data_IF_956692502236
#
_entry.id   IF_956692502236
#
_cell.length_a   1.000
_cell.length_b   1.000
_cell.length_c   1.000
_cell.angle_alpha   90.00
_cell.angle_beta   90.00
_cell.angle_gamma   90.00
#
_symmetry.space_group_name_H-M   'P 1'
#
loop_
_entity.id
_entity.type
_entity.pdbx_description
1 polymer ?
#
# COMPACT_ATOMS: atom_id res chain seq x y z
N UNK A 1 18.92 -17.48 7.45
CA UNK A 1 17.44 -16.43 7.35
C UNK A 1 16.77 -16.80 6.52
N UNK A 2 15.47 -17.27 7.04
CA UNK A 2 14.66 -18.14 6.53
C UNK A 2 13.87 -16.71 5.90
N UNK A 3 13.65 -16.90 4.82
CA UNK A 3 12.79 -15.81 3.70
C UNK A 3 11.33 -16.83 3.87
N UNK A 4 9.96 -16.20 4.02
CA UNK A 4 8.94 -16.56 4.15
C UNK A 4 8.44 -16.10 2.59
N UNK A 5 8.25 -17.48 2.09
CA UNK A 5 7.86 -17.65 0.66
C UNK A 5 6.32 -17.70 1.05
N UNK A 6 5.35 -18.27 1.64
CA UNK A 6 4.12 -18.50 1.85
C UNK A 6 2.97 -18.23 0.62
N UNK A 7 3.30 -16.69 0.68
CA UNK A 7 2.53 -15.92 -0.36
C UNK A 7 3.24 -15.37 -1.61
N UNK A 8 4.23 -15.90 -2.09
CA UNK A 8 4.68 -15.83 -3.50
C UNK A 8 3.98 -16.79 -4.37
N UNK A 9 3.79 -15.98 -5.42
CA UNK A 9 2.56 -16.41 -6.75
C UNK A 9 2.75 -15.68 -7.70
N UNK A 10 2.96 -16.31 -8.78
CA UNK A 10 3.08 -15.96 -10.11
C UNK A 10 1.51 -15.04 -10.15
N UNK A 11 1.32 -13.56 -10.26
CA UNK A 11 0.81 -12.29 -9.91
C UNK A 11 1.11 -11.30 -11.09
N UNK A 12 -0.11 -10.73 -10.94
CA UNK A 12 0.05 -9.38 -11.49
C UNK A 12 0.86 -8.17 -10.73
N UNK A 13 2.07 -7.78 -11.49
CA UNK A 13 3.30 -7.49 -10.80
C UNK A 13 2.63 -5.93 -9.90
N UNK A 14 1.94 -5.63 -10.34
CA UNK A 14 1.36 -4.06 -9.86
C UNK A 14 0.83 -4.18 -7.93
N UNK A 15 0.74 -5.89 -7.95
CA UNK A 15 0.04 -6.29 -6.44
C UNK A 15 1.17 -5.79 -5.38
N UNK A 16 2.40 -6.12 -6.32
CA UNK A 16 3.34 -5.60 -5.49
C UNK A 16 3.65 -4.30 -5.06
N UNK A 17 4.04 -3.39 -6.48
CA UNK A 17 3.98 -1.65 -6.18
C UNK A 17 2.69 -1.67 -5.30
N UNK A 18 1.77 -1.73 -5.15
CA UNK A 18 0.53 -1.32 -4.58
C UNK A 18 0.89 -1.67 -3.05
N UNK A 19 1.68 -3.14 -2.81
CA UNK A 19 2.26 -3.59 -1.67
C UNK A 19 3.65 -2.30 -0.57
N UNK A 20 4.47 -2.24 -1.43
CA UNK A 20 5.43 -1.31 -1.54
C UNK A 20 4.62 0.07 -1.05
N UNK A 21 3.84 0.87 -1.76
CA UNK A 21 3.51 2.14 -1.78
C UNK A 21 2.76 2.27 -0.22
N UNK A 22 1.53 1.05 -0.06
CA UNK A 22 0.62 0.71 0.96
C UNK A 22 2.01 0.81 2.42
N UNK A 23 3.00 0.32 2.41
CA UNK A 23 4.36 0.22 3.02
C UNK A 23 4.69 1.80 3.21
N UNK A 24 4.66 2.51 2.58
CA UNK A 24 5.15 4.12 2.89
C UNK A 24 4.06 4.57 3.05
N UNK A 25 2.99 4.51 2.82
CA UNK A 25 1.56 5.20 3.46
C UNK A 25 1.51 4.71 5.04
N UNK A 26 1.55 3.65 5.66
CA UNK A 26 1.55 3.30 6.97
C UNK A 26 2.93 3.24 7.18
N UNK A 27 3.97 3.88 7.27
CA UNK A 27 5.14 4.58 7.53
C UNK A 27 4.71 6.06 7.80
N UNK A 28 4.46 6.97 7.19
CA UNK A 28 3.56 8.21 7.15
C UNK A 28 2.64 7.97 7.88
N UNK A 29 1.73 7.65 8.47
CA UNK A 29 0.87 7.19 9.01
C UNK A 29 1.30 7.38 10.85
N UNK A 30 1.98 6.05 10.79
CA UNK A 30 2.57 5.69 12.06
C UNK A 30 3.79 6.69 12.60
N UNK A 31 4.66 7.44 11.76
CA UNK A 31 5.65 8.27 11.99
C UNK A 31 5.38 10.25 12.13
N UNK A 32 4.07 9.97 10.82
CA UNK A 32 4.39 11.54 10.65
C UNK A 32 3.01 12.05 10.80
N UNK A 33 2.07 11.12 11.50
CA UNK A 33 0.68 11.23 11.62
C UNK A 33 -0.07 11.46 10.54
N UNK A 34 0.30 11.86 9.31
CA UNK A 34 -0.75 11.40 7.73
C UNK A 34 -0.35 10.61 7.15
N UNK A 35 -1.36 9.83 6.89
CA UNK A 35 -1.53 8.60 5.37
C UNK A 35 -0.37 9.23 4.17
N UNK A 36 -0.57 10.46 4.23
CA UNK A 36 0.08 11.34 2.68
C UNK A 36 1.37 11.88 3.20
N UNK A 37 2.05 12.00 3.88
CA UNK A 37 3.12 12.61 4.20
C UNK A 37 4.28 12.38 3.20
N UNK A 38 4.64 10.94 2.79
CA UNK A 38 5.28 10.14 1.56
C UNK A 38 4.67 10.33 0.31
N UNK A 39 3.43 10.65 -0.12
CA UNK A 39 3.12 10.84 -1.42
C UNK A 39 3.79 11.07 -2.53
N UNK A 40 5.03 11.93 -2.02
CA UNK A 40 5.85 12.41 -3.24
C UNK A 40 7.19 11.31 -3.56
N UNK A 41 6.87 10.74 -2.22
CA UNK A 41 8.52 9.73 -2.29
C UNK A 41 7.58 7.79 -2.51
N UNK A 42 6.19 7.93 -2.78
CA UNK A 42 5.75 7.03 -3.39
C UNK A 42 5.63 7.15 -4.75
N UNK A 43 5.46 8.47 -5.36
CA UNK A 43 5.29 8.68 -6.88
C UNK A 43 6.74 8.85 -7.51
N UNK A 44 8.22 9.14 -6.49
CA UNK A 44 9.30 8.63 -7.15
C UNK A 44 9.34 7.82 -7.29
N UNK A 45 9.40 6.61 -6.38
CA UNK A 45 8.83 4.85 -6.92
C UNK A 45 8.71 4.44 -7.50
N UNK A 46 7.36 4.82 -8.25
CA UNK A 46 6.45 4.61 -8.96
C UNK A 46 7.29 4.74 -10.83
N UNK A 47 8.14 6.43 -10.34
CA UNK A 47 8.39 6.88 -11.64
C UNK A 47 10.07 5.87 -12.33
N UNK A 48 10.39 5.74 -10.76
CA UNK A 48 12.01 5.19 -11.11
C UNK A 48 11.55 3.27 -11.62
N UNK A 49 10.15 2.76 -10.67
CA UNK A 49 9.91 1.27 -11.79
C UNK A 49 9.31 1.28 -12.60
N UNK A 50 8.78 2.41 -13.29
CA UNK A 50 8.45 2.31 -14.72
C UNK A 50 9.34 2.71 -15.53
N UNK A 51 10.77 3.52 -15.32
CA UNK A 51 11.36 3.49 -16.04
C UNK A 51 12.73 2.72 -16.22
N UNK A 52 12.82 2.05 -14.82
CA UNK A 52 13.74 0.62 -15.09
C UNK A 52 13.25 -0.36 -15.71
N UNK A 53 11.90 -0.33 -16.32
CA UNK A 53 11.63 -1.26 -17.26
C UNK A 53 10.14 -1.84 -16.48
N UNK A 54 9.38 -1.50 -15.60
CA UNK A 54 8.41 -2.44 -14.80
C UNK A 54 7.36 -2.36 -16.40
N UNK A 55 6.46 -3.02 -16.12
CA UNK A 55 5.41 -3.38 -16.76
C UNK A 55 4.60 -2.05 -16.99
N UNK A 56 3.78 -1.79 -18.11
CA UNK A 56 3.07 -0.45 -18.74
C UNK A 56 1.62 -0.67 -17.69
N UNK A 57 1.29 -1.52 -17.73
CA UNK A 57 -0.30 -1.95 -16.93
C UNK A 57 -0.20 -1.52 -15.41
N UNK A 58 1.04 -1.78 -15.21
CA UNK A 58 0.99 -0.98 -13.22
C UNK A 58 0.35 0.20 -13.06
N UNK A 59 0.12 1.25 -14.04
CA UNK A 59 -0.17 2.29 -13.78
C UNK A 59 -1.81 2.35 -13.91
N UNK A 60 -2.15 1.83 -14.77
CA UNK A 60 -3.91 1.48 -14.88
C UNK A 60 -4.61 0.94 -13.64
N UNK A 61 -3.47 -0.41 -13.05
CA UNK A 61 -4.39 -1.38 -11.95
C UNK A 61 -3.45 -0.85 -10.82
N UNK A 62 -3.04 0.13 -10.91
CA UNK A 62 -2.82 0.64 -9.65
C UNK A 62 -3.55 1.09 -8.25
N UNK A 63 -4.59 2.01 -8.68
CA UNK A 63 -5.76 2.17 -8.21
C UNK A 63 -6.45 0.90 -7.37
N UNK A 64 -6.90 0.20 -7.93
CA UNK A 64 -7.33 -1.15 -7.70
C UNK A 64 -6.79 -1.98 -6.41
N UNK A 65 -5.32 -2.23 -6.86
CA UNK A 65 -4.37 -2.83 -6.16
C UNK A 65 -4.45 -2.54 -5.07
N UNK A 66 -4.13 -0.72 -4.79
CA UNK A 66 -3.65 0.18 -3.81
C UNK A 66 -4.83 -0.05 -2.38
N UNK A 67 -6.48 0.41 -3.10
CA UNK A 67 -7.55 0.26 -2.58
C UNK A 67 -7.85 -1.27 -1.49
N UNK A 68 -7.54 -2.49 -2.61
CA UNK A 68 -7.77 -3.71 -1.92
C UNK A 68 -6.52 -4.02 -0.63
N UNK A 69 -5.18 -3.58 -0.85
CA UNK A 69 -4.04 -3.17 -0.11
C UNK A 69 -4.69 -2.69 1.83
N UNK A 70 -5.21 -1.18 1.14
CA UNK A 70 -5.30 -0.72 2.48
C UNK A 70 -6.89 -1.17 3.27
N UNK A 71 -7.62 -1.71 2.10
CA UNK A 71 -9.02 -2.52 3.07
C UNK A 71 -8.12 -3.83 3.74
N UNK A 72 -7.48 -4.28 3.11
CA UNK A 72 -6.85 -5.39 3.80
C UNK A 72 -6.12 -5.58 4.91
N UNK A 73 -5.24 -4.29 5.06
CA UNK A 73 -4.54 -3.47 6.06
C UNK A 73 -5.69 -3.09 7.24
N UNK A 74 -6.28 -2.88 6.82
CA UNK A 74 -8.08 -2.02 7.82
C UNK A 74 -8.27 -3.29 8.67
N UNK A 75 -8.48 -3.91 7.92
CA UNK A 75 -8.95 -5.32 8.46
C UNK A 75 -8.03 -5.84 9.55
N UNK A 76 -6.71 -5.84 9.39
CA UNK A 76 -5.59 -6.58 9.72
C UNK A 76 -5.20 -5.87 10.85
N UNK A 77 -5.53 -4.26 11.28
CA UNK A 77 -5.58 -3.58 12.40
C UNK A 77 -6.84 -3.81 13.29
N UNK A 78 -7.99 -3.78 12.69
CA UNK A 78 -8.92 -4.42 13.50
C UNK A 78 -9.14 -5.76 14.44
N UNK A 79 -8.26 -6.83 13.57
CA UNK A 79 -7.80 -7.99 14.04
C UNK A 79 -6.87 -8.10 15.10
N UNK A 80 -5.67 -7.27 14.71
CA UNK A 80 -4.78 -7.32 15.75
C UNK A 80 -4.51 -6.37 16.92
N UNK A 81 -5.47 -5.53 16.58
CA UNK A 81 -5.20 -4.05 17.38
C UNK A 81 -4.05 -3.58 17.93
N UNK A 82 -2.81 -3.42 17.21
CA UNK A 82 -1.76 -2.52 17.80
C UNK A 82 -1.96 -1.05 18.30
N UNK A 83 -0.89 -1.01 18.99
CA UNK A 83 -1.93 0.95 19.34
C UNK A 83 -1.79 1.73 18.43
N UNK A 84 -3.15 2.55 18.89
CA UNK A 84 -3.27 3.44 17.45
C UNK A 84 -4.53 2.73 16.36
N UNK A 85 -4.76 1.68 16.53
CA UNK A 85 -5.28 0.70 15.39
C UNK A 85 -6.47 0.87 15.13
N UNK A 86 -6.95 1.82 15.71
CA UNK A 86 -8.65 2.35 15.26
C UNK A 86 -8.16 3.63 14.24
N UNK A 87 -7.39 4.58 14.49
CA UNK A 87 -7.41 5.53 13.96
C UNK A 87 -6.55 5.08 12.61
N UNK A 88 -6.14 4.14 12.93
CA UNK A 88 -4.75 3.60 11.56
C UNK A 88 -5.88 2.86 10.76
N UNK A 89 -6.83 1.92 11.55
CA UNK A 89 -7.64 1.22 10.22
C UNK A 89 -8.94 2.34 9.51
N UNK A 90 -9.32 3.19 10.38
CA UNK A 90 -10.16 4.53 9.69
C UNK A 90 -9.36 5.20 8.43
N UNK A 91 -7.98 5.20 9.18
CA UNK A 91 -7.09 6.26 8.03
C UNK A 91 -6.96 5.23 6.81
N UNK A 92 -6.63 3.74 6.91
CA UNK A 92 -6.72 3.43 5.97
C UNK A 92 -8.49 3.01 4.88
N UNK A 93 -9.16 2.83 5.37
CA UNK A 93 -10.20 2.61 5.41
C UNK A 93 -10.43 3.86 4.24
N UNK A 94 -10.73 4.89 4.68
CA UNK A 94 -10.47 6.50 4.01
C UNK A 94 -10.14 6.14 2.89
N UNK A 95 -8.54 6.32 2.92
CA UNK A 95 -7.82 6.21 1.68
C UNK A 95 -8.02 5.03 0.94
N UNK A 96 -8.33 4.22 1.23
CA UNK A 96 -8.86 2.56 0.45
C UNK A 96 -10.22 3.49 -0.62
N UNK A 97 -10.95 4.19 -0.15
CA UNK A 97 -12.84 4.14 -0.89
C UNK A 97 -11.98 5.42 -1.68
N UNK A 98 -11.17 6.56 -1.03
CA UNK A 98 -10.62 7.79 -2.14
C UNK A 98 -10.03 7.14 -3.22
N UNK A 99 -9.35 6.02 -3.03
CA UNK A 99 -8.39 5.26 -4.18
C UNK A 99 -9.37 5.47 -5.68
N UNK A 100 -10.35 4.43 -5.01
CA UNK A 100 -11.39 3.80 -6.15
C UNK A 100 -12.18 5.17 -6.54
N UNK A 101 -12.56 6.16 -6.07
CA UNK A 101 -13.75 6.88 -6.51
C UNK A 101 -14.38 7.30 -5.48
#
# INVERSE_FOLDING_TARGET
MVFDWDVYDVADPTRDVAGFILSLKRQALRRLGSIRELDGAAQTFLEAYLTAGGHPRVASHLPFYTAAHCLRSAKWDVVRKPIGWREHAEALLDEGLRTLG
#
